data_IF_186052243492
#
_entry.id   IF_186052243492
#
_cell.length_a   1.000
_cell.length_b   1.000
_cell.length_c   1.000
_cell.angle_alpha   90.00
_cell.angle_beta   90.00
_cell.angle_gamma   90.00
#
_symmetry.space_group_name_H-M   'P 1'
#
loop_
_entity.id
_entity.type
_entity.pdbx_description
1 polymer ?
#
# COMPACT_ATOMS: atom_id res chain seq x y z
N UNK A 1 18.24 -12.30 64.46
CA UNK A 1 19.24 -11.15 63.67
C UNK A 1 18.90 -11.42 62.27
N UNK A 2 18.79 -12.53 61.56
CA UNK A 2 18.60 -12.25 59.78
C UNK A 2 17.71 -12.24 59.28
N UNK A 3 16.62 -12.23 59.64
CA UNK A 3 15.31 -11.80 58.82
C UNK A 3 15.41 -10.23 58.63
N UNK A 4 15.73 -9.39 59.70
CA UNK A 4 15.02 -7.66 59.52
C UNK A 4 16.57 -7.44 57.96
N UNK A 5 17.18 -7.98 57.96
CA UNK A 5 17.98 -7.51 56.65
C UNK A 5 17.67 -7.84 55.36
N UNK A 6 16.67 -9.04 54.76
CA UNK A 6 16.30 -9.42 54.28
C UNK A 6 14.53 -8.75 53.52
N UNK A 7 14.46 -8.12 54.97
CA UNK A 7 12.93 -7.32 54.45
C UNK A 7 13.55 -5.94 54.09
N UNK A 8 14.69 -5.11 54.24
CA UNK A 8 15.17 -4.06 54.04
C UNK A 8 15.38 -3.68 52.58
N UNK A 9 16.13 -5.04 52.29
CA UNK A 9 16.88 -5.35 50.42
C UNK A 9 15.39 -5.86 49.57
N UNK A 10 14.01 -6.20 50.45
CA UNK A 10 13.27 -5.61 49.29
C UNK A 10 12.70 -4.59 49.00
N UNK A 11 12.85 -4.00 50.27
CA UNK A 11 11.71 -2.63 49.72
C UNK A 11 12.94 -1.94 48.82
N UNK A 12 14.11 -1.57 48.91
CA UNK A 12 15.11 -0.26 48.20
C UNK A 12 14.40 -0.92 46.45
N UNK A 13 14.14 -2.29 46.24
CA UNK A 13 13.87 -3.23 45.41
C UNK A 13 12.39 -1.92 44.44
N UNK A 14 11.85 -1.71 45.05
CA UNK A 14 10.24 -1.14 44.93
C UNK A 14 9.98 -0.03 44.49
N UNK A 15 11.07 0.95 45.09
CA UNK A 15 10.87 2.41 44.72
C UNK A 15 11.39 3.14 43.48
N UNK A 16 12.30 2.60 43.19
CA UNK A 16 13.03 2.65 41.91
C UNK A 16 12.36 1.85 40.66
N UNK A 17 11.34 0.99 40.92
CA UNK A 17 10.73 0.11 39.29
C UNK A 17 9.48 1.32 38.90
N UNK A 18 8.51 2.34 39.26
CA UNK A 18 8.19 3.37 38.86
C UNK A 18 8.33 3.99 38.05
N UNK A 19 9.35 4.48 38.22
CA UNK A 19 10.21 5.77 37.03
C UNK A 19 10.63 4.76 35.78
N UNK A 20 10.85 3.71 36.21
CA UNK A 20 11.93 2.72 34.81
C UNK A 20 10.67 2.12 33.98
N UNK A 21 9.48 1.89 34.80
CA UNK A 21 8.19 1.00 34.48
C UNK A 21 7.60 2.10 33.29
N UNK A 22 7.47 3.21 33.94
CA UNK A 22 7.07 4.72 33.58
C UNK A 22 7.92 4.61 31.72
N UNK A 23 9.22 4.72 32.51
CA UNK A 23 10.42 4.70 31.30
C UNK A 23 10.31 3.66 30.11
N UNK A 24 10.12 2.58 30.55
CA UNK A 24 10.21 1.20 29.71
C UNK A 24 8.67 1.45 29.01
N UNK A 25 7.64 1.60 29.72
CA UNK A 25 6.16 1.36 28.91
C UNK A 25 6.11 2.56 27.43
N UNK A 26 6.60 3.57 28.14
CA UNK A 26 6.81 5.15 27.06
C UNK A 26 8.12 4.10 25.78
N UNK A 27 9.13 3.90 25.95
CA UNK A 27 9.45 2.98 25.01
C UNK A 27 9.01 2.35 24.23
N UNK A 28 8.31 1.17 25.11
CA UNK A 28 7.64 0.45 24.36
C UNK A 28 6.57 0.82 23.38
N UNK A 29 5.76 1.77 23.77
CA UNK A 29 5.05 2.71 22.84
C UNK A 29 5.46 3.44 21.70
N UNK A 30 7.09 3.79 21.96
CA UNK A 30 7.59 4.49 21.04
C UNK A 30 8.17 3.43 19.95
N UNK A 31 8.49 2.58 20.48
CA UNK A 31 8.73 1.38 19.19
C UNK A 31 7.67 0.91 18.12
N UNK A 32 6.82 0.61 19.58
CA UNK A 32 4.92 0.13 18.45
C UNK A 32 4.66 1.74 17.04
N UNK A 33 4.98 2.41 17.72
CA UNK A 33 4.71 3.91 17.02
C UNK A 33 5.65 3.95 15.48
N UNK A 34 6.84 3.20 15.91
CA UNK A 34 8.18 3.26 14.67
C UNK A 34 8.51 2.54 14.32
N UNK A 35 7.07 1.55 14.07
CA UNK A 35 7.43 0.08 13.57
C UNK A 35 6.30 -0.42 12.49
N UNK A 36 5.51 1.59 12.19
CA UNK A 36 4.80 1.34 10.88
C UNK A 36 5.10 1.61 9.51
N UNK A 37 6.75 1.09 9.40
CA UNK A 37 6.81 0.97 7.87
C UNK A 37 7.84 0.01 8.05
N UNK A 38 6.89 -0.83 8.15
CA UNK A 38 7.80 -2.33 7.25
C UNK A 38 7.71 -1.98 5.68
N UNK A 39 9.14 -1.65 5.54
CA UNK A 39 9.52 -1.44 4.10
C UNK A 39 9.19 -2.12 3.03
N UNK A 40 8.06 -3.34 3.33
CA UNK A 40 7.96 -4.35 2.30
C UNK A 40 7.89 -3.72 0.67
N UNK A 41 8.30 -4.44 -0.20
CA UNK A 41 8.39 -3.56 -1.29
C UNK A 41 6.76 -3.56 -1.47
N UNK A 42 6.54 -2.38 -2.21
CA UNK A 42 5.04 -1.79 -2.48
C UNK A 42 4.44 -2.53 -3.42
N UNK A 43 3.12 -2.59 -4.32
CA UNK A 43 2.85 -3.40 -5.10
C UNK A 43 3.21 -3.46 -6.31
N UNK A 44 3.69 -2.03 -6.85
CA UNK A 44 5.11 -1.93 -7.48
C UNK A 44 6.07 -2.02 -7.56
N UNK A 45 6.89 -2.69 -6.41
CA UNK A 45 8.33 -2.64 -6.45
C UNK A 45 8.72 -1.30 -5.09
N UNK A 46 9.96 -2.23 -4.63
CA UNK A 46 11.22 -1.44 -4.04
C UNK A 46 11.05 0.20 -4.54
N UNK A 47 11.16 0.21 -5.36
CA UNK A 47 11.51 1.61 -5.97
C UNK A 47 10.56 2.41 -6.71
N UNK A 48 9.44 2.20 -7.05
CA UNK A 48 8.60 3.12 -7.52
C UNK A 48 6.86 2.92 -6.88
N UNK A 49 6.55 3.70 -6.92
CA UNK A 49 5.12 4.01 -6.11
C UNK A 49 3.80 3.76 -6.96
N UNK A 50 2.85 3.42 -6.75
CA UNK A 50 1.53 3.91 -7.54
C UNK A 50 1.75 4.52 -8.48
N UNK A 51 1.33 5.55 -7.53
CA UNK A 51 1.37 7.39 -8.28
C UNK A 51 2.21 7.59 -9.21
N UNK A 52 3.24 7.28 -8.95
CA UNK A 52 4.36 7.25 -10.13
C UNK A 52 4.51 6.39 -11.60
N UNK A 53 4.08 5.35 -11.18
CA UNK A 53 3.69 3.94 -12.15
C UNK A 53 2.07 4.68 -12.74
N UNK A 54 0.99 4.87 -12.36
CA UNK A 54 0.12 6.23 -12.86
C UNK A 54 0.08 7.11 -13.39
N UNK A 55 1.34 8.23 -13.42
CA UNK A 55 1.79 9.34 -14.53
C UNK A 55 2.56 8.66 -15.83
N UNK A 56 3.11 7.33 -15.98
CA UNK A 56 3.51 6.73 -16.94
C UNK A 56 1.97 6.13 -18.01
N UNK A 57 0.57 5.99 -17.19
CA UNK A 57 -0.63 5.64 -17.78
C UNK A 57 -1.00 7.13 -18.32
N UNK A 58 -0.95 8.11 -18.09
CA UNK A 58 -1.18 9.55 -18.68
C UNK A 58 -2.14 9.50 -20.43
N UNK A 59 -1.27 8.86 -21.42
CA UNK A 59 -1.88 8.42 -22.61
C UNK A 59 -3.27 7.57 -22.53
N UNK A 60 -3.67 6.99 -21.51
CA UNK A 60 -5.03 6.27 -21.04
C UNK A 60 -5.87 6.84 -20.26
N UNK A 61 -5.42 8.56 -20.05
CA UNK A 61 -6.63 9.07 -19.39
C UNK A 61 -7.94 9.09 -19.69
N UNK A 62 -7.84 9.77 -21.02
CA UNK A 62 -9.80 9.66 -21.39
C UNK A 62 -10.30 8.01 -21.50
N UNK A 63 -9.33 7.07 -22.23
CA UNK A 63 -10.20 5.85 -21.99
C UNK A 63 -10.58 5.52 -20.31
N UNK A 64 -10.06 5.67 -19.32
CA UNK A 64 -10.04 6.03 -18.14
C UNK A 64 -11.33 6.97 -17.25
N UNK A 65 -11.30 7.79 -18.14
CA UNK A 65 -12.66 8.09 -18.02
C UNK A 65 -13.58 8.53 -18.01
N UNK A 66 -14.16 7.69 -19.46
CA UNK A 66 -15.42 7.30 -20.26
C UNK A 66 -14.76 6.46 -20.94
N UNK A 67 -16.11 5.59 -20.53
CA UNK A 67 -15.88 3.97 -21.50
C UNK A 67 -16.22 3.54 -23.17
N UNK A 68 -16.22 4.74 -23.46
CA UNK A 68 -17.00 5.39 -25.05
C UNK A 68 -15.41 5.72 -25.81
N UNK A 69 -14.75 6.19 -24.92
CA UNK A 69 -13.15 6.84 -25.56
C UNK A 69 -12.64 5.58 -26.16
N UNK A 70 -12.02 6.24 -27.27
CA UNK A 70 -10.99 5.73 -27.97
C UNK A 70 -9.81 5.27 -26.81
N UNK A 71 -9.39 3.84 -27.42
CA UNK A 71 -8.16 3.77 -26.36
C UNK A 71 -6.57 3.81 -27.53
N UNK A 72 -5.89 4.67 -27.31
CA UNK A 72 -4.72 4.16 -28.24
C UNK A 72 -3.52 3.20 -27.85
N UNK A 73 -3.00 3.30 -29.12
CA UNK A 73 -1.71 1.50 -29.25
C UNK A 73 -0.88 2.11 -28.22
N UNK A 74 -0.68 3.49 -27.30
CA UNK A 74 -0.02 3.92 -26.28
C UNK A 74 -0.34 3.63 -24.75
N UNK A 75 -1.50 3.28 -25.01
CA UNK A 75 -2.40 3.36 -23.64
C UNK A 75 -2.20 1.73 -23.39
N UNK A 76 -2.27 0.80 -24.46
CA UNK A 76 -2.43 -0.38 -24.70
C UNK A 76 -1.17 -0.89 -24.44
N UNK A 77 0.04 -0.13 -25.18
CA UNK A 77 1.58 -0.90 -24.64
C UNK A 77 1.36 -0.79 -23.32
N UNK A 78 1.25 0.44 -22.71
CA UNK A 78 1.51 0.70 -21.00
C UNK A 78 0.98 -0.24 -20.36
N UNK A 79 -0.59 -0.51 -20.50
CA UNK A 79 -1.42 -1.08 -19.69
C UNK A 79 -0.84 -3.05 -19.77
N UNK A 80 -0.61 -3.04 -20.90
CA UNK A 80 0.44 -4.30 -21.16
C UNK A 80 1.43 -4.22 -20.45
N UNK A 81 2.50 -3.58 -20.23
CA UNK A 81 3.01 -3.89 -19.36
C UNK A 81 3.24 -4.09 -17.80
N UNK A 82 2.32 -2.90 -17.47
CA UNK A 82 1.71 -2.57 -15.68
C UNK A 82 1.25 -4.14 -15.85
N UNK A 83 0.34 -4.56 -16.78
CA UNK A 83 -0.91 -5.76 -16.38
C UNK A 83 0.08 -7.19 -16.21
N UNK A 84 1.13 -7.36 -16.36
CA UNK A 84 1.75 -8.20 -16.19
C UNK A 84 2.14 -8.87 -14.07
N UNK A 85 1.93 -7.18 -13.46
CA UNK A 85 1.46 -7.21 -12.41
C UNK A 85 0.42 -6.79 -12.06
N UNK A 86 -0.38 -7.79 -11.86
CA UNK A 86 -2.04 -7.29 -11.55
C UNK A 86 -2.15 -6.83 -9.99
N UNK A 87 -1.20 -6.41 -8.65
CA UNK A 87 -1.68 -6.21 -7.52
C UNK A 87 -0.86 -4.54 -8.25
N UNK A 88 0.05 -4.10 -8.52
CA UNK A 88 0.75 -3.38 -9.08
C UNK A 88 -0.46 -2.09 -10.13
N UNK A 89 -1.04 -2.94 -10.52
CA UNK A 89 -1.97 -2.42 -11.63
C UNK A 89 -3.69 -1.98 -11.15
N UNK A 90 -3.76 -2.53 -10.04
CA UNK A 90 -4.92 -2.40 -9.05
C UNK A 90 -4.24 -1.17 -8.57
N UNK A 91 -2.98 -1.44 -7.93
CA UNK A 91 -2.79 0.02 -7.21
C UNK A 91 -2.96 1.12 -7.72
N UNK A 92 -2.28 0.90 -8.96
CA UNK A 92 -1.97 2.61 -9.82
C UNK A 92 -3.64 2.60 -10.29
N UNK A 93 -4.51 2.01 -10.49
CA UNK A 93 -6.07 2.36 -11.04
C UNK A 93 -6.76 2.90 -9.67
N UNK A 94 -6.08 2.72 -8.09
CA UNK A 94 -6.65 2.99 -7.26
C UNK A 94 -5.69 4.11 -6.81
N UNK A 95 -4.51 4.12 -7.25
CA UNK A 95 -3.68 5.93 -6.37
C UNK A 95 -4.55 6.88 -6.37
N UNK A 96 -3.97 7.90 -5.82
CA UNK A 96 -3.89 9.00 -5.73
C UNK A 96 -4.13 9.86 -6.82
N UNK A 97 -2.96 9.61 -7.65
CA UNK A 97 -3.03 10.29 -8.81
C UNK A 97 -4.36 10.16 -9.99
N UNK A 98 -3.87 8.81 -10.10
CA UNK A 98 -5.51 8.38 -10.74
C UNK A 98 -6.59 8.76 -10.56
N UNK A 99 -7.10 9.05 -9.18
CA UNK A 99 -8.50 9.51 -8.57
C UNK A 99 -8.22 11.52 -8.75
N UNK A 100 -7.36 12.06 -8.44
CA UNK A 100 -6.75 13.42 -8.95
C UNK A 100 -7.18 13.81 -10.21
N UNK A 101 -6.94 13.18 -11.06
CA UNK A 101 -6.95 12.82 -12.22
C UNK A 101 -7.96 12.89 -13.23
N UNK A 102 -9.22 12.58 -12.50
CA UNK A 102 -10.88 12.01 -12.21
C UNK A 102 -10.91 10.64 -13.17
N UNK A 103 -9.88 9.66 -13.34
CA UNK A 103 -10.36 8.58 -13.41
C UNK A 103 -11.20 7.94 -12.64
N UNK A 104 -11.97 7.02 -13.44
CA UNK A 104 -12.90 6.24 -12.59
C UNK A 104 -12.50 4.87 -12.38
N UNK A 105 -12.05 3.91 -11.55
CA UNK A 105 -11.67 2.94 -11.35
C UNK A 105 -12.57 1.55 -11.83
N UNK A 106 -13.74 1.60 -11.85
CA UNK A 106 -14.76 0.93 -12.75
C UNK A 106 -14.73 1.03 -14.38
N UNK A 107 -14.33 1.75 -14.78
CA UNK A 107 -14.02 2.26 -16.30
C UNK A 107 -12.73 2.06 -16.74
N UNK A 108 -11.21 2.15 -16.07
CA UNK A 108 -10.23 2.18 -16.07
C UNK A 108 -10.03 0.47 -15.92
N UNK A 109 -10.77 -0.50 -14.92
CA UNK A 109 -10.26 -1.92 -15.16
C UNK A 109 -10.80 -2.55 -16.42
N UNK A 110 -11.85 -1.79 -17.39
CA UNK A 110 -11.88 -2.52 -18.71
C UNK A 110 -11.18 -2.08 -19.34
N UNK A 111 -10.23 -1.17 -19.59
CA UNK A 111 -8.99 -1.12 -20.15
C UNK A 111 -8.34 -2.45 -20.51
N UNK A 112 -7.87 -3.30 -19.55
CA UNK A 112 -7.20 -4.14 -20.57
C UNK A 112 -7.77 -5.18 -21.31
N UNK A 113 -9.31 -5.25 -21.27
CA UNK A 113 -10.05 -5.93 -22.08
C UNK A 113 -10.50 -4.75 -23.42
N UNK A 114 -10.33 -3.60 -23.52
CA UNK A 114 -10.35 -2.69 -24.34
C UNK A 114 -9.31 -3.01 -25.20
N UNK A 115 -8.09 -3.15 -24.42
CA UNK A 115 -6.94 -3.15 -25.60
C UNK A 115 -6.99 -4.78 -26.10
N UNK A 116 -7.87 -5.81 -25.89
CA UNK A 116 -7.60 -7.03 -26.52
C UNK A 116 -6.11 -7.66 -25.88
N UNK A 117 -5.66 -7.65 -24.48
CA UNK A 117 -4.81 -8.53 -23.82
C UNK A 117 -5.11 -9.49 -23.24
N UNK A 118 -4.45 -10.71 -24.33
CA UNK A 118 -4.59 -12.05 -24.28
C UNK A 118 -4.64 -12.53 -22.55
N UNK A 119 -3.61 -12.01 -22.13
CA UNK A 119 -3.29 -12.50 -20.70
C UNK A 119 -3.45 -11.74 -19.38
N UNK A 120 -4.35 -11.66 -19.82
CA UNK A 120 -5.29 -10.09 -18.79
C UNK A 120 -5.66 -11.11 -17.74
N UNK A 121 -5.20 -10.56 -16.66
CA UNK A 121 -5.62 -11.30 -15.28
C UNK A 121 -6.83 -11.55 -14.99
N UNK A 122 -7.78 -11.93 -15.72
CA UNK A 122 -9.24 -12.13 -15.19
C UNK A 122 -9.55 -12.61 -14.10
N UNK A 123 -10.62 -11.71 -13.48
CA UNK A 123 -11.05 -12.64 -11.84
C UNK A 123 -10.00 -11.32 -10.95
N UNK A 124 -8.81 -11.11 -11.13
CA UNK A 124 -8.08 -10.59 -10.05
C UNK A 124 -8.85 -9.50 -9.22
N UNK A 125 -9.13 -9.42 -8.23
CA UNK A 125 -9.74 -8.67 -7.02
C UNK A 125 -8.56 -7.20 -6.40
N UNK A 126 -9.16 -5.84 -7.23
CA UNK A 126 -8.59 -4.88 -6.72
C UNK A 126 -9.85 -4.19 -5.71
N UNK A 127 -9.62 -4.60 -4.69
CA UNK A 127 -10.40 -4.45 -3.67
C UNK A 127 -12.06 -4.30 -3.87
N UNK A 128 -12.79 -3.73 -4.07
CA UNK A 128 -14.01 -3.52 -4.22
C UNK A 128 -14.51 -4.24 -6.11
N UNK A 129 -13.29 -3.84 -6.76
CA UNK A 129 -13.25 -4.08 -8.07
C UNK A 129 -12.82 -5.25 -8.57
N UNK A 130 -13.03 -5.86 -9.55
CA UNK A 130 -12.61 -7.02 -10.23
C UNK A 130 -12.37 -6.73 -12.00
N UNK A 131 -10.80 -7.37 -12.17
CA UNK A 131 -10.59 -7.06 -13.48
C UNK A 131 -11.43 -8.24 -14.66
N UNK A 132 -12.38 -7.71 -15.66
CA UNK A 132 -12.84 -8.28 -16.40
C UNK A 132 -11.67 -8.87 -17.57
#
# INVERSE_FOLDING_TARGET
>A
MRGRALILHRIENMATPMKYICLAMFLAILSIAGLNQVDGAGECGRNTTPDMEAFKLAPCSSAAQDENSSVSSQCCARVKKIGQNPACLCAVMLSNTAKSSGIKPQIAMTIPKRCNIADRPVGYKCGAYTLP
#
